data_IF_296366125938
#
_entry.id   IF_296366125938
#
_cell.length_a   1.000
_cell.length_b   1.000
_cell.length_c   1.000
_cell.angle_alpha   90.00
_cell.angle_beta   90.00
_cell.angle_gamma   90.00
#
_symmetry.space_group_name_H-M   'P 1'
#
loop_
_entity.id
_entity.type
_entity.pdbx_description
1 polymer ?
#
# COMPACT_ATOMS: atom_id res chain seq x y z
N UNK A 1 -45.78 -32.61 23.66
CA UNK A 1 -44.62 -31.74 23.96
C UNK A 1 -44.95 -30.86 24.38
N UNK A 2 -45.70 -30.23 25.61
CA UNK A 2 -46.37 -29.24 26.03
C UNK A 2 -46.17 -27.93 26.08
N UNK A 3 -46.57 -26.25 25.46
CA UNK A 3 -46.10 -25.01 25.29
C UNK A 3 -45.01 -25.13 26.49
N UNK A 4 -45.35 -25.49 27.79
CA UNK A 4 -44.22 -25.14 28.57
C UNK A 4 -42.60 -24.94 28.86
N UNK A 5 -42.57 -26.60 28.15
CA UNK A 5 -41.16 -27.23 27.56
C UNK A 5 -40.71 -26.29 26.60
N UNK A 6 -41.20 -25.53 25.57
CA UNK A 6 -40.89 -24.90 24.18
C UNK A 6 -40.15 -23.35 25.10
N UNK A 7 -40.80 -23.03 25.96
CA UNK A 7 -41.15 -21.54 26.78
C UNK A 7 -39.49 -21.43 27.95
N UNK A 8 -38.94 -22.83 28.18
CA UNK A 8 -38.21 -22.68 29.24
C UNK A 8 -37.08 -23.44 28.22
N UNK A 9 -36.83 -24.06 26.91
CA UNK A 9 -35.72 -23.91 26.47
C UNK A 9 -35.56 -22.52 25.53
N UNK A 10 -36.30 -22.07 25.27
CA UNK A 10 -36.70 -20.32 24.36
C UNK A 10 -35.53 -19.17 25.75
N UNK A 11 -36.18 -19.23 27.09
CA UNK A 11 -35.24 -18.62 28.09
C UNK A 11 -33.91 -19.29 28.30
N UNK A 12 -33.84 -20.33 28.41
CA UNK A 12 -32.25 -20.85 28.60
C UNK A 12 -31.07 -20.80 27.10
N UNK A 13 -32.13 -20.26 25.92
CA UNK A 13 -31.36 -19.82 24.66
C UNK A 13 -31.11 -18.36 25.09
N UNK A 14 -32.24 -17.61 25.51
CA UNK A 14 -31.72 -15.95 25.37
C UNK A 14 -30.62 -15.92 26.49
N UNK A 15 -30.82 -16.47 27.88
CA UNK A 15 -29.91 -16.31 28.71
C UNK A 15 -28.21 -16.73 28.92
N UNK A 16 -28.16 -17.66 27.43
CA UNK A 16 -26.83 -18.20 27.15
C UNK A 16 -26.47 -16.84 25.88
N UNK A 17 -27.24 -17.21 25.11
CA UNK A 17 -26.80 -15.91 24.47
C UNK A 17 -26.56 -14.28 25.16
N UNK A 18 -27.21 -13.92 26.00
CA UNK A 18 -26.94 -12.53 27.23
C UNK A 18 -25.63 -13.08 27.45
N UNK A 19 -25.58 -14.15 28.31
CA UNK A 19 -23.98 -14.61 28.80
C UNK A 19 -22.69 -14.20 27.85
N UNK A 20 -23.32 -15.35 26.70
CA UNK A 20 -22.30 -15.06 25.54
C UNK A 20 -21.77 -13.29 25.13
N UNK A 21 -22.75 -12.52 25.44
CA UNK A 21 -22.51 -11.17 25.20
C UNK A 21 -22.13 -10.51 26.27
N UNK A 22 -22.31 -10.82 27.54
CA UNK A 22 -21.73 -10.46 29.15
C UNK A 22 -20.00 -10.72 28.89
N UNK A 23 -19.90 -11.65 28.81
CA UNK A 23 -18.51 -12.57 28.36
C UNK A 23 -17.83 -12.31 27.52
N UNK A 24 -18.33 -11.41 26.26
CA UNK A 24 -17.78 -10.88 25.32
C UNK A 24 -17.03 -9.67 25.19
N UNK A 25 -18.48 -8.81 26.62
CA UNK A 25 -18.04 -7.54 26.97
C UNK A 25 -17.22 -7.09 28.36
N UNK A 26 -16.63 -8.66 28.89
CA UNK A 26 -16.09 -8.56 30.13
C UNK A 26 -14.25 -8.87 29.56
N UNK A 27 -14.04 -9.25 28.58
CA UNK A 27 -13.04 -9.37 27.45
C UNK A 27 -12.33 -8.06 27.22
N UNK A 28 -12.21 -7.31 27.81
CA UNK A 28 -11.29 -5.86 27.06
C UNK A 28 -10.35 -6.34 27.37
N UNK A 29 -9.38 -6.94 26.48
CA UNK A 29 -8.23 -6.74 26.60
C UNK A 29 -7.34 -5.34 26.66
N UNK A 30 -6.82 -5.60 27.83
CA UNK A 30 -6.02 -4.26 28.44
C UNK A 30 -4.72 -4.36 27.41
N UNK A 31 -4.80 -3.15 27.50
CA UNK A 31 -3.49 -2.88 26.15
C UNK A 31 -2.82 -2.87 26.78
N UNK A 32 -1.39 -3.24 25.91
CA UNK A 32 0.08 -3.62 26.36
C UNK A 32 0.87 -1.94 26.38
N UNK A 33 0.06 -1.13 25.67
CA UNK A 33 0.94 0.69 25.83
C UNK A 33 -0.68 1.18 25.63
N UNK A 34 -0.34 2.74 25.61
CA UNK A 34 -1.53 3.94 25.34
C UNK A 34 -0.14 4.91 24.82
N UNK A 35 -0.14 5.40 23.01
CA UNK A 35 -0.44 6.57 22.85
C UNK A 35 -0.89 7.83 23.79
N UNK A 36 0.03 8.17 24.52
CA UNK A 36 -0.41 9.53 25.23
C UNK A 36 -0.60 10.67 24.15
N UNK A 37 0.05 11.05 23.70
CA UNK A 37 0.26 11.74 22.47
C UNK A 37 1.31 11.42 21.42
N UNK A 38 0.81 11.93 20.08
CA UNK A 38 1.59 11.83 18.72
C UNK A 38 1.02 13.13 17.82
N UNK A 39 2.41 13.80 17.70
CA UNK A 39 2.07 15.22 16.91
C UNK A 39 2.84 14.56 15.57
N UNK A 40 2.27 14.78 14.75
CA UNK A 40 2.80 14.47 13.26
C UNK A 40 2.48 16.20 12.33
N UNK A 41 3.81 17.12 12.36
CA UNK A 41 3.29 17.96 11.21
C UNK A 41 4.27 18.04 9.74
N UNK A 42 4.00 18.49 9.18
CA UNK A 42 4.53 18.63 7.53
C UNK A 42 4.35 20.00 7.08
N UNK A 43 5.53 20.59 6.65
CA UNK A 43 5.88 21.94 6.52
C UNK A 43 6.22 21.87 5.14
N UNK A 44 5.53 22.71 3.81
CA UNK A 44 6.08 22.87 2.69
C UNK A 44 6.12 24.67 2.46
N UNK A 45 7.86 24.48 3.04
CA UNK A 45 8.30 25.55 2.09
C UNK A 45 8.68 26.43 1.31
N UNK A 46 8.90 27.91 1.16
CA UNK A 46 8.50 28.60 -0.24
C UNK A 46 9.43 28.36 -1.70
N UNK A 47 11.00 27.74 -0.73
CA UNK A 47 11.46 27.16 -2.20
C UNK A 47 10.99 25.71 -2.78
N UNK A 48 9.90 24.82 -1.81
CA UNK A 48 9.20 23.41 -2.52
C UNK A 48 9.94 22.14 -1.46
N UNK A 49 10.99 22.58 -0.57
CA UNK A 49 11.77 21.84 0.32
C UNK A 49 10.46 21.39 1.66
N UNK A 50 10.34 20.21 2.11
CA UNK A 50 9.40 19.57 2.58
C UNK A 50 10.17 19.06 3.90
N UNK A 51 9.56 19.60 5.00
CA UNK A 51 10.04 18.91 6.60
C UNK A 51 8.80 18.09 7.07
N UNK A 52 9.23 16.98 7.64
CA UNK A 52 8.40 16.35 8.69
C UNK A 52 8.75 16.03 9.95
N UNK A 53 7.96 16.63 10.98
CA UNK A 53 8.38 16.79 12.08
C UNK A 53 7.64 15.45 13.12
N UNK A 54 7.99 14.89 13.97
CA UNK A 54 7.39 13.75 14.55
C UNK A 54 7.81 13.84 15.79
N UNK A 55 6.09 13.85 16.72
CA UNK A 55 6.87 13.76 18.27
C UNK A 55 6.02 12.55 18.96
N UNK A 56 6.32 11.81 19.88
CA UNK A 56 5.21 10.34 20.32
C UNK A 56 5.31 10.66 21.80
N UNK A 57 4.86 10.49 22.77
CA UNK A 57 4.42 9.93 24.30
C UNK A 57 3.80 8.92 24.19
N UNK A 58 4.70 7.79 24.54
CA UNK A 58 3.92 6.55 24.33
C UNK A 58 4.23 5.45 25.80
N UNK A 59 3.02 5.55 26.55
CA UNK A 59 3.22 4.74 27.81
C UNK A 59 2.98 2.95 27.83
N UNK A 60 4.59 2.45 28.69
CA UNK A 60 4.38 1.02 28.07
C UNK A 60 3.96 0.37 29.60
N UNK A 61 2.65 -0.20 29.30
CA UNK A 61 1.97 -1.02 30.24
C UNK A 61 1.85 -2.67 30.76
N UNK A 62 2.90 -3.21 30.08
CA UNK A 62 3.16 -4.28 29.82
C UNK A 62 4.44 -5.04 29.87
N UNK A 63 5.39 -6.11 29.61
CA UNK A 63 6.37 -6.64 29.24
C UNK A 63 6.20 -6.95 27.64
N UNK A 64 5.22 -7.18 27.21
CA UNK A 64 5.38 -7.41 26.14
C UNK A 64 5.73 -6.26 25.27
N UNK A 65 4.73 -4.79 25.94
CA UNK A 65 5.27 -3.42 25.22
C UNK A 65 6.65 -3.50 24.68
N UNK A 66 7.43 -3.25 25.79
CA UNK A 66 8.93 -3.21 25.60
C UNK A 66 9.96 -4.43 24.83
N UNK A 67 9.75 -5.37 25.03
CA UNK A 67 10.23 -6.90 24.73
C UNK A 67 10.04 -6.91 23.52
N UNK A 68 8.55 -7.16 22.80
CA UNK A 68 8.10 -6.94 21.64
C UNK A 68 7.67 -6.49 20.18
N UNK A 69 7.10 -5.13 20.99
CA UNK A 69 6.46 -4.10 20.19
C UNK A 69 7.21 -2.79 19.60
N UNK A 70 7.14 -2.30 21.33
CA UNK A 70 7.80 -0.89 21.24
C UNK A 70 9.44 -0.34 21.74
N UNK A 71 9.82 -1.39 21.48
CA UNK A 71 11.51 -1.39 22.32
C UNK A 71 12.68 -0.69 21.21
N UNK A 72 11.75 -0.68 20.25
CA UNK A 72 12.71 0.18 19.25
C UNK A 72 11.63 1.38 18.37
N UNK A 73 12.56 2.02 17.81
CA UNK A 73 11.60 3.38 16.61
C UNK A 73 12.39 3.05 15.03
N UNK A 74 11.87 2.37 13.81
CA UNK A 74 12.93 2.43 13.01
C UNK A 74 11.88 4.03 12.00
N UNK A 75 13.54 4.38 11.92
CA UNK A 75 12.79 6.10 11.32
C UNK A 75 13.80 5.62 9.73
N UNK A 76 13.23 5.94 8.52
CA UNK A 76 13.33 5.50 7.00
C UNK A 76 14.01 6.81 6.70
N UNK A 77 14.84 7.01 6.03
CA UNK A 77 15.50 8.66 5.11
C UNK A 77 15.55 8.27 3.74
N UNK A 78 15.87 9.05 2.89
CA UNK A 78 16.93 9.13 1.60
C UNK A 78 17.98 9.95 1.74
N UNK A 79 19.30 9.33 1.98
CA UNK A 79 20.86 10.31 2.64
C UNK A 79 21.11 11.38 1.08
N UNK A 80 20.55 11.21 0.34
CA UNK A 80 21.03 11.57 -0.91
C UNK A 80 20.04 12.74 -0.91
N UNK A 81 19.06 13.20 -0.32
CA UNK A 81 17.88 14.49 -0.26
C UNK A 81 17.66 14.33 0.83
N UNK A 82 17.42 14.11 1.85
CA UNK A 82 16.78 14.04 3.36
C UNK A 82 18.31 13.68 4.64
N UNK A 83 17.78 14.80 5.43
CA UNK A 83 18.28 14.75 6.80
C UNK A 83 17.30 14.41 7.76
N UNK A 84 17.85 13.93 8.09
CA UNK A 84 17.42 12.76 9.55
C UNK A 84 18.09 14.20 11.18
N UNK A 85 17.31 14.85 11.49
CA UNK A 85 17.91 14.96 12.88
C UNK A 85 16.90 14.42 14.12
N UNK A 86 17.64 13.51 15.13
CA UNK A 86 16.88 13.19 16.50
C UNK A 86 16.88 14.64 17.37
N UNK A 87 15.96 15.33 17.06
CA UNK A 87 15.76 16.49 18.39
C UNK A 87 16.16 15.76 19.92
N UNK A 88 15.39 15.29 20.08
CA UNK A 88 15.49 14.35 21.53
C UNK A 88 14.82 12.75 21.49
N UNK A 89 14.86 11.97 22.84
CA UNK A 89 14.88 10.68 22.57
C UNK A 89 14.91 10.56 24.37
N UNK A 90 13.95 10.18 25.18
CA UNK A 90 14.25 9.68 26.28
C UNK A 90 12.57 8.69 27.28
N UNK A 91 13.44 8.16 28.05
CA UNK A 91 12.14 7.47 28.38
C UNK A 91 12.00 7.92 30.14
N UNK A 92 11.01 8.19 30.46
CA UNK A 92 10.69 8.49 31.77
C UNK A 92 9.97 7.33 32.48
N UNK A 93 10.76 6.82 33.75
CA UNK A 93 10.63 5.35 34.45
C UNK A 93 9.51 5.86 34.79
N UNK A 94 8.94 4.66 35.81
CA UNK A 94 8.04 4.28 36.92
C UNK A 94 7.67 5.30 38.03
N UNK A 95 9.26 5.32 38.51
CA UNK A 95 9.54 6.29 39.54
C UNK A 95 10.13 7.60 39.11
N UNK A 96 9.55 7.91 37.63
CA UNK A 96 10.25 9.70 37.30
C UNK A 96 11.02 9.57 37.40
N UNK A 97 12.27 8.91 37.08
CA UNK A 97 13.63 9.50 36.91
C UNK A 97 13.51 9.05 35.33
N UNK A 98 13.98 10.42 34.42
CA UNK A 98 14.17 10.47 33.27
C UNK A 98 15.85 9.80 33.00
N UNK A 99 15.58 9.01 32.14
CA UNK A 99 16.62 8.28 31.02
C UNK A 99 17.01 8.57 29.84
N UNK A 100 18.21 9.54 29.63
CA UNK A 100 18.40 10.28 27.64
C UNK A 100 18.75 9.01 27.26
N UNK A 101 17.97 8.53 26.03
CA UNK A 101 19.01 7.47 25.27
C UNK A 101 19.97 8.09 24.84
N UNK A 102 20.96 6.94 25.01
CA UNK A 102 22.82 6.80 24.86
C UNK A 102 22.90 7.09 23.31
N UNK A 103 23.98 7.36 22.74
CA UNK A 103 24.19 8.14 21.60
C UNK A 103 24.46 6.51 21.24
N UNK A 104 25.13 5.36 21.23
CA UNK A 104 25.12 3.83 20.74
C UNK A 104 23.93 3.51 20.92
N UNK A 105 22.95 4.15 21.24
CA UNK A 105 21.51 3.15 20.92
C UNK A 105 20.85 3.79 19.43
N UNK A 106 21.14 4.47 18.73
CA UNK A 106 20.96 5.16 17.31
C UNK A 106 21.54 4.33 16.44
N UNK A 107 21.19 3.09 15.62
CA UNK A 107 21.71 2.34 14.81
C UNK A 107 21.41 3.10 13.36
N UNK A 108 22.45 2.84 12.22
CA UNK A 108 22.26 3.29 10.85
C UNK A 108 22.35 2.17 10.17
N UNK A 109 21.25 1.31 9.64
CA UNK A 109 20.83 0.10 8.74
C UNK A 109 20.91 0.54 7.58
N UNK A 110 21.00 -0.58 6.60
CA UNK A 110 20.40 -0.49 5.13
C UNK A 110 18.48 -1.00 5.46
N UNK A 111 17.73 -0.63 5.51
CA UNK A 111 16.13 -0.83 5.32
C UNK A 111 16.15 -2.28 4.51
N UNK A 112 15.45 -3.07 5.06
CA UNK A 112 15.01 -4.51 4.93
C UNK A 112 15.06 -4.48 3.52
N UNK A 113 13.92 -3.56 3.29
CA UNK A 113 13.50 -3.49 1.58
C UNK A 113 14.56 -3.08 0.37
N UNK A 114 15.44 -2.51 0.61
CA UNK A 114 17.13 -2.12 0.22
C UNK A 114 18.06 -2.87 -0.09
N UNK A 115 17.61 -3.86 0.76
CA UNK A 115 18.44 -5.02 0.43
C UNK A 115 18.80 -5.64 -0.82
N UNK A 116 19.71 -6.26 -1.12
CA UNK A 116 20.63 -6.70 -2.31
C UNK A 116 20.42 -5.58 -3.49
N UNK A 117 19.90 -4.03 -3.60
CA UNK A 117 19.54 -3.25 -4.44
C UNK A 117 20.51 -2.20 -4.64
N UNK A 118 21.71 -2.10 -5.58
CA UNK A 118 22.25 -1.21 -5.16
C UNK A 118 22.09 0.11 -5.87
N UNK A 119 21.47 0.77 -6.69
CA UNK A 119 20.56 1.99 -7.23
C UNK A 119 20.15 2.68 -5.48
N UNK A 120 19.54 2.03 -4.95
CA UNK A 120 18.86 2.37 -3.66
C UNK A 120 19.40 2.08 -2.34
N UNK A 121 20.65 1.76 -2.23
CA UNK A 121 21.97 1.79 -1.43
C UNK A 121 22.33 3.03 -0.55
N UNK A 122 21.37 3.87 -0.73
CA UNK A 122 21.29 5.43 -0.24
C UNK A 122 20.37 5.59 1.15
N UNK A 123 19.41 4.80 0.55
CA UNK A 123 18.41 4.67 2.00
C UNK A 123 19.06 4.36 2.98
N UNK A 124 18.50 4.78 4.12
CA UNK A 124 19.17 4.39 5.44
C UNK A 124 17.53 4.29 6.45
N UNK A 125 17.76 3.49 7.31
CA UNK A 125 17.03 3.32 8.59
C UNK A 125 17.68 3.80 9.88
N UNK A 126 17.15 4.83 10.39
CA UNK A 126 18.18 4.46 12.01
C UNK A 126 17.00 3.83 12.94
N UNK A 127 17.32 3.23 13.63
CA UNK A 127 16.88 2.12 14.44
C UNK A 127 17.49 3.16 15.89
N UNK A 128 16.26 3.24 16.79
CA UNK A 128 16.04 4.03 18.15
C UNK A 128 16.27 2.82 18.89
N UNK A 129 16.94 2.47 19.77
CA UNK A 129 16.91 1.39 20.41
C UNK A 129 16.33 2.56 22.18
N UNK A 130 15.05 2.40 22.93
CA UNK A 130 14.49 2.75 24.09
C UNK A 130 15.20 2.06 25.21
N UNK A 131 15.92 2.97 26.14
CA UNK A 131 16.28 2.28 27.32
C UNK A 131 15.65 2.98 28.12
N UNK A 132 15.77 2.26 29.99
CA UNK A 132 15.43 2.47 30.53
C UNK A 132 13.81 2.07 30.95
N UNK A 133 13.51 1.13 30.07
CA UNK A 133 11.90 0.35 30.09
C UNK A 133 11.65 0.04 30.36
N UNK A 134 10.35 -0.36 31.62
CA UNK A 134 10.11 -1.39 32.58
C UNK A 134 8.30 -0.99 32.49
N UNK A 135 7.24 -1.86 33.18
CA UNK A 135 6.14 -1.87 33.10
C UNK A 135 6.01 -0.35 33.53
N UNK A 136 4.80 0.50 33.18
CA UNK A 136 4.92 1.98 33.53
C UNK A 136 6.08 2.99 33.02
N UNK A 137 6.36 2.68 32.53
CA UNK A 137 7.73 3.91 31.33
C UNK A 137 6.82 4.33 30.76
N UNK A 138 7.43 5.63 29.95
CA UNK A 138 6.53 6.34 28.98
C UNK A 138 8.03 6.93 28.27
N UNK A 139 7.70 6.49 26.71
CA UNK A 139 8.74 6.60 25.62
C UNK A 139 8.85 8.05 25.39
N UNK A 140 9.64 8.98 24.86
CA UNK A 140 9.49 10.21 24.17
C UNK A 140 10.62 9.91 23.63
N UNK A 141 9.91 10.58 22.23
CA UNK A 141 10.83 10.54 21.03
C UNK A 141 10.09 12.00 20.06
N UNK A 142 11.21 13.05 19.56
CA UNK A 142 11.11 13.96 18.91
C UNK A 142 12.34 13.52 17.71
N UNK A 143 11.91 13.78 16.75
CA UNK A 143 12.40 13.95 15.18
C UNK A 143 11.98 14.35 14.14
N UNK A 144 12.78 15.26 12.74
CA UNK A 144 13.06 15.89 11.99
C UNK A 144 13.73 15.50 11.11
N UNK A 145 12.47 15.35 9.89
CA UNK A 145 13.39 14.55 8.72
C UNK A 145 13.22 16.34 7.84
N UNK A 146 14.04 16.73 7.22
CA UNK A 146 14.51 17.56 6.07
C UNK A 146 14.70 17.21 4.79
N UNK A 147 13.59 17.58 3.83
CA UNK A 147 13.82 16.93 2.44
C UNK A 147 14.20 17.92 1.11
N UNK A 148 15.02 18.10 0.82
CA UNK A 148 15.73 19.35 -0.38
C UNK A 148 13.93 19.22 -1.18
N UNK A 149 15.08 20.79 -1.65
CA UNK A 149 13.55 20.78 -3.22
C UNK A 149 13.95 20.15 -4.23
N UNK A 150 12.51 19.42 -4.66
CA UNK A 150 12.46 19.31 -5.69
C UNK A 150 12.96 17.14 -5.57
N UNK A 151 12.97 16.83 -4.37
CA UNK A 151 12.64 15.01 -3.94
C UNK A 151 11.32 15.28 -4.00
N UNK A 152 10.43 15.88 -3.00
CA UNK A 152 8.78 15.26 -3.43
C UNK A 152 8.42 15.87 -4.39
N UNK A 153 7.49 15.92 -5.12
CA UNK A 153 6.71 16.53 -6.25
C UNK A 153 6.33 17.79 -5.64
N UNK A 154 5.39 17.31 -4.61
CA UNK A 154 4.43 18.35 -3.86
C UNK A 154 4.17 17.46 -2.57
N UNK A 155 4.15 18.77 -1.86
CA UNK A 155 3.09 18.24 -0.18
C UNK A 155 2.20 16.85 -0.16
N UNK A 156 2.31 16.07 0.32
CA UNK A 156 2.01 14.93 0.12
C UNK A 156 1.24 13.89 1.31
N UNK A 157 -0.01 13.68 1.96
CA UNK A 157 0.05 12.70 3.10
C UNK A 157 -1.20 11.87 2.90
N UNK A 158 -0.93 10.71 3.25
CA UNK A 158 -1.84 9.61 3.71
C UNK A 158 -1.51 8.59 4.84
N UNK A 159 -2.34 9.10 5.80
CA UNK A 159 -2.00 9.37 7.40
C UNK A 159 -2.92 8.34 7.58
N UNK A 160 -3.17 7.00 7.88
CA UNK A 160 -4.02 5.87 8.67
C UNK A 160 -3.65 6.80 9.96
N UNK A 161 -4.36 6.95 10.86
CA UNK A 161 -4.85 7.48 12.04
C UNK A 161 -4.70 6.24 13.31
N UNK A 162 -4.90 5.31 12.75
CA UNK A 162 -5.04 4.26 14.12
C UNK A 162 -3.56 3.53 14.17
N UNK A 163 -3.29 3.20 15.34
CA UNK A 163 -2.27 2.80 15.34
C UNK A 163 -1.96 1.47 16.41
N UNK A 164 -1.12 0.61 16.45
CA UNK A 164 -1.20 -1.00 17.04
C UNK A 164 -1.54 -1.22 18.62
N UNK A 165 -1.47 0.59 19.16
CA UNK A 165 -1.98 0.20 20.52
C UNK A 165 -3.42 2.09 20.56
N UNK A 166 -3.84 1.68 21.63
CA UNK A 166 -4.53 2.97 21.73
C UNK A 166 -4.15 4.06 21.60
N UNK A 167 -4.56 5.18 21.26
CA UNK A 167 -4.31 6.75 20.88
C UNK A 167 -4.65 7.77 21.71
N UNK A 168 -4.74 8.30 23.03
CA UNK A 168 -5.04 9.32 23.61
C UNK A 168 -5.45 10.55 23.07
N UNK A 169 -4.70 11.12 22.43
CA UNK A 169 -4.59 12.51 21.30
C UNK A 169 -3.57 12.29 19.88
N UNK A 170 -4.02 12.12 18.97
CA UNK A 170 -2.92 12.56 17.59
C UNK A 170 -3.44 14.24 17.08
N UNK A 171 -2.27 14.94 16.94
CA UNK A 171 -2.31 15.73 15.81
C UNK A 171 -1.99 15.65 14.97
N UNK A 172 -1.95 16.02 13.75
CA UNK A 172 -1.54 16.40 13.03
C UNK A 172 -1.99 17.97 12.29
N UNK A 173 -0.81 18.45 11.51
CA UNK A 173 -0.97 19.77 11.51
C UNK A 173 0.31 19.82 9.86
N UNK A 174 -0.60 20.86 8.92
CA UNK A 174 -0.46 20.68 7.74
C UNK A 174 0.37 22.19 7.51
N UNK A 175 1.37 22.42 7.24
CA UNK A 175 1.55 23.88 7.15
C UNK A 175 2.15 24.19 5.13
N UNK A 176 1.43 25.36 5.09
CA UNK A 176 1.95 25.45 3.67
C UNK A 176 2.01 27.22 3.06
N UNK A 177 2.91 27.68 2.45
CA UNK A 177 3.02 29.40 2.05
C UNK A 177 1.20 29.79 1.90
N UNK A 178 1.18 30.81 2.66
CA UNK A 178 0.07 31.54 1.84
C UNK A 178 -0.85 31.41 1.08
N UNK A 179 0.12 31.46 -0.05
CA UNK A 179 -0.49 31.69 -1.65
C UNK A 179 -1.24 30.15 -2.13
N UNK A 180 -0.92 29.08 -1.41
CA UNK A 180 -0.54 27.65 -1.81
C UNK A 180 -2.31 27.00 -1.36
N UNK A 181 -2.52 26.42 -1.57
CA UNK A 181 -4.28 25.93 -1.41
C UNK A 181 -3.43 23.93 -1.18
N UNK A 182 -3.97 24.03 0.28
CA UNK A 182 -4.40 22.22 0.88
C UNK A 182 -5.39 22.03 0.30
N UNK A 183 -5.59 20.66 -0.37
CA UNK A 183 -6.72 19.44 -0.70
C UNK A 183 -6.29 18.28 0.36
N UNK A 184 -7.90 18.14 1.06
CA UNK A 184 -7.57 17.28 1.74
C UNK A 184 -9.15 16.46 1.74
N UNK A 185 -8.89 15.08 2.01
CA UNK A 185 -10.06 14.04 2.45
C UNK A 185 -9.87 13.14 3.78
N UNK A 186 -10.86 13.06 4.55
CA UNK A 186 -11.00 11.69 5.64
C UNK A 186 -11.59 10.67 5.13
N UNK A 187 -11.37 9.51 5.54
CA UNK A 187 -11.89 8.35 5.13
C UNK A 187 -12.51 7.53 7.05
N UNK A 188 -13.52 7.37 6.87
CA UNK A 188 -14.14 6.79 8.10
C UNK A 188 -13.79 7.63 8.88
N UNK A 189 -13.51 8.91 9.23
CA UNK A 189 -13.82 9.86 10.52
C UNK A 189 -14.20 11.30 9.59
N UNK A 190 -14.91 12.21 11.16
CA UNK A 190 -15.20 13.28 10.24
C UNK A 190 -14.30 14.14 11.38
N UNK A 191 -14.18 15.44 10.44
CA UNK A 191 -13.16 16.59 11.63
C UNK A 191 -12.95 17.60 10.68
N UNK A 192 -13.27 18.69 10.84
CA UNK A 192 -12.80 19.70 10.58
C UNK A 192 -11.58 20.47 10.64
N UNK A 193 -9.94 20.94 9.94
CA UNK A 193 -9.05 21.28 10.52
C UNK A 193 -9.02 22.40 11.03
N UNK A 194 -8.68 23.43 12.17
CA UNK A 194 -8.58 24.74 13.07
C UNK A 194 -7.34 25.18 11.84
N UNK A 195 -7.73 25.88 10.88
CA UNK A 195 -7.04 27.26 10.29
C UNK A 195 -6.58 28.42 10.92
N UNK A 196 -5.19 28.49 10.63
CA UNK A 196 -4.52 28.89 11.31
C UNK A 196 -3.56 30.14 10.53
N UNK A 197 -2.85 31.31 10.35
CA UNK A 197 -1.80 31.88 9.81
C UNK A 197 -0.88 32.24 10.57
N UNK A 198 0.36 31.54 10.67
CA UNK A 198 1.51 31.57 11.27
C UNK A 198 3.00 31.86 10.42
N UNK A 199 3.85 33.11 10.12
CA UNK A 199 4.60 33.35 9.78
C UNK A 199 4.78 33.25 8.07
N UNK A 200 3.51 34.21 7.51
CA UNK A 200 3.61 34.04 5.84
C UNK A 200 2.87 32.28 5.79
N UNK A 201 2.44 31.39 6.43
CA UNK A 201 2.39 30.29 6.45
C UNK A 201 0.62 29.86 6.91
N UNK A 202 0.07 29.54 5.94
CA UNK A 202 -1.42 28.82 6.48
C UNK A 202 -1.23 27.14 7.03
N UNK A 203 -1.52 26.99 8.27
CA UNK A 203 -1.16 26.15 9.12
C UNK A 203 -2.93 25.21 9.60
N UNK A 204 -3.20 24.01 8.76
CA UNK A 204 -4.17 23.30 9.25
C UNK A 204 -3.93 22.25 10.39
N UNK A 205 -5.26 22.48 11.38
CA UNK A 205 -4.72 21.82 12.46
C UNK A 205 -5.55 20.67 13.18
N UNK A 206 -5.76 19.38 12.80
CA UNK A 206 -6.52 17.85 12.97
C UNK A 206 -6.03 17.90 14.51
N UNK A 207 -7.59 17.69 15.26
CA UNK A 207 -6.76 17.04 16.77
C UNK A 207 -8.13 15.91 16.77
N UNK A 208 -7.35 14.47 16.87
CA UNK A 208 -7.84 13.42 16.89
C UNK A 208 -8.05 12.94 18.15
N UNK A 209 -9.24 12.53 19.40
CA UNK A 209 -8.90 11.67 20.77
C UNK A 209 -9.66 10.71 20.69
N UNK A 210 -8.90 9.72 21.47
CA UNK A 210 -9.52 8.24 21.90
C UNK A 210 -9.69 7.67 20.79
N UNK A 211 -8.60 7.19 19.87
CA UNK A 211 -8.25 6.67 18.52
C UNK A 211 -8.61 5.36 19.08
N UNK A 212 -9.26 4.26 18.94
CA UNK A 212 -8.83 2.67 19.07
C UNK A 212 -7.50 1.99 18.20
N UNK A 213 -7.26 1.48 18.95
CA UNK A 213 -6.64 0.35 18.68
C UNK A 213 -6.82 -0.11 17.19
N UNK A 214 -5.81 -0.52 16.35
CA UNK A 214 -6.57 -0.84 15.26
C UNK A 214 -6.67 -2.36 14.96
N UNK A 215 -7.37 -3.27 14.48
CA UNK A 215 -7.95 -4.51 14.75
C UNK A 215 -6.90 -5.42 14.46
N UNK A 216 -6.68 -6.51 15.55
CA UNK A 216 -5.35 -7.32 14.92
C UNK A 216 -6.43 -9.04 13.97
N UNK A 217 -7.30 -8.54 13.53
CA UNK A 217 -7.98 -9.45 12.61
C UNK A 217 -7.43 -10.15 11.61
N UNK A 218 -7.18 -11.19 11.45
CA UNK A 218 -6.05 -11.39 10.00
C UNK A 218 -6.91 -11.23 8.71
N UNK A 219 -8.10 -11.19 8.41
CA UNK A 219 -8.62 -10.69 7.56
C UNK A 219 -9.51 -9.74 7.25
N UNK A 220 -8.78 -8.26 7.89
CA UNK A 220 -8.99 -7.26 7.29
C UNK A 220 -8.65 -6.97 5.94
N UNK A 221 -10.03 -5.92 5.18
CA UNK A 221 -9.97 -5.45 4.31
C UNK A 221 -8.19 -4.75 4.01
N UNK A 222 -7.39 -5.01 2.83
CA UNK A 222 -6.67 -4.60 2.06
C UNK A 222 -6.20 -2.69 1.91
N UNK A 223 -5.14 -2.34 2.11
CA UNK A 223 -4.89 -1.11 1.79
C UNK A 223 -5.37 -0.35 2.92
N UNK A 224 -5.70 -0.66 3.98
CA UNK A 224 -6.74 -0.07 5.46
C UNK A 224 -7.84 0.97 5.02
N UNK A 225 -8.52 0.10 3.92
CA UNK A 225 -10.11 1.03 3.68
C UNK A 225 -10.80 1.57 4.46
N UNK A 226 -10.83 0.23 5.87
CA UNK A 226 -11.98 0.42 6.68
C UNK A 226 -11.37 0.98 8.08
N UNK A 227 -9.94 2.08 7.72
CA UNK A 227 -9.57 2.68 8.79
C UNK A 227 -9.59 4.01 8.76
N UNK A 228 -9.68 4.84 9.82
CA UNK A 228 -10.43 6.01 9.68
C UNK A 228 -8.75 6.69 9.36
N UNK A 229 -8.69 7.95 8.20
CA UNK A 229 -7.32 7.86 7.66
C UNK A 229 -7.72 9.93 7.02
N UNK A 230 -6.37 9.93 7.26
CA UNK A 230 -6.50 11.96 6.19
C UNK A 230 -5.72 11.75 5.04
N UNK A 231 -5.79 12.01 4.11
CA UNK A 231 -5.33 12.08 2.57
C UNK A 231 -5.31 13.53 2.56
N UNK A 232 -3.74 13.97 2.09
CA UNK A 232 -3.59 15.77 1.71
C UNK A 232 -2.73 15.62 0.78
N UNK A 233 -3.00 16.84 -0.09
CA UNK A 233 -1.86 17.36 -1.34
C UNK A 233 -2.01 19.03 -1.58
N UNK A 234 -0.55 19.35 -1.37
CA UNK A 234 -0.48 20.57 -2.08
C UNK A 234 -0.87 20.88 -3.39
N UNK A 235 -1.75 19.93 -4.20
CA UNK A 235 -1.79 19.58 -5.42
C UNK A 235 -2.58 18.76 -5.97
N UNK A 236 -3.62 19.14 -7.07
CA UNK A 236 -4.49 18.19 -7.35
C UNK A 236 -3.52 16.88 -8.27
N UNK A 237 -4.65 16.20 -8.91
CA UNK A 237 -4.32 14.94 -9.18
C UNK A 237 -3.92 15.05 -10.78
N UNK A 238 -4.03 16.09 -11.38
CA UNK A 238 -4.09 16.02 -12.43
C UNK A 238 -2.26 16.51 -13.00
N UNK A 239 -2.15 17.57 -12.15
CA UNK A 239 -0.74 18.19 -11.92
C UNK A 239 0.48 17.11 -11.64
N UNK A 240 -0.03 16.05 -10.80
CA UNK A 240 0.97 15.18 -9.84
C UNK A 240 1.10 14.20 -10.84
N UNK A 241 -0.06 13.70 -11.55
CA UNK A 241 -0.31 13.27 -12.35
C UNK A 241 0.82 13.16 -13.63
N UNK A 242 0.64 14.81 -14.26
CA UNK A 242 1.51 14.84 -15.62
C UNK A 242 2.86 15.27 -15.35
N UNK A 243 3.29 15.36 -14.01
CA UNK A 243 4.58 15.15 -13.39
C UNK A 243 5.26 14.46 -13.17
N UNK A 244 4.21 13.34 -12.82
CA UNK A 244 4.98 11.92 -12.61
C UNK A 244 5.00 10.98 -14.08
N UNK A 245 4.20 11.47 -14.96
CA UNK A 245 4.23 10.76 -16.32
C UNK A 245 5.64 11.89 -17.08
N UNK A 246 5.51 12.29 -16.60
CA UNK A 246 6.50 13.83 -17.90
C UNK A 246 8.39 12.84 -17.71
N UNK A 247 8.17 12.16 -16.57
CA UNK A 247 9.33 11.29 -16.65
C UNK A 247 10.00 10.98 -17.35
N UNK A 248 11.43 10.74 -17.45
CA UNK A 248 12.10 10.21 -18.88
C UNK A 248 12.22 8.83 -18.36
N UNK A 249 11.93 7.92 -17.97
CA UNK A 249 11.62 6.58 -17.89
C UNK A 249 10.40 6.42 -18.71
N UNK A 250 9.23 7.05 -18.85
CA UNK A 250 8.17 6.53 -19.77
C UNK A 250 8.44 7.45 -20.80
N UNK A 251 9.37 7.24 -21.13
CA UNK A 251 9.84 7.40 -22.92
C UNK A 251 10.23 6.05 -23.87
N UNK A 252 10.12 4.72 -23.02
CA UNK A 252 10.27 3.80 -23.01
C UNK A 252 10.95 2.88 -24.47
N UNK A 253 12.49 3.99 -24.41
CA UNK A 253 13.44 3.86 -24.96
C UNK A 253 14.14 2.30 -24.61
N UNK A 254 14.32 1.29 -26.00
CA UNK A 254 15.01 0.15 -26.26
C UNK A 254 16.89 0.34 -26.31
N UNK A 255 17.52 -0.50 -25.85
CA UNK A 255 18.72 -0.86 -26.27
C UNK A 255 19.08 -2.28 -27.19
N UNK A 256 19.90 -2.61 -28.03
CA UNK A 256 20.21 -3.39 -28.92
C UNK A 256 20.10 -4.58 -28.04
N UNK A 257 20.67 -5.33 -27.10
CA UNK A 257 19.75 -6.42 -26.26
C UNK A 257 18.68 -6.10 -26.09
N UNK A 258 17.80 -5.66 -25.58
CA UNK A 258 16.44 -5.50 -25.59
C UNK A 258 15.66 -5.51 -27.22
N UNK A 259 15.88 -4.81 -28.41
CA UNK A 259 15.42 -5.35 -29.65
C UNK A 259 15.98 -6.69 -30.02
N UNK A 260 17.10 -7.27 -30.00
CA UNK A 260 17.48 -8.91 -30.33
C UNK A 260 16.54 -9.96 -29.27
N UNK A 261 15.79 -9.66 -28.24
CA UNK A 261 15.61 -10.49 -27.27
C UNK A 261 14.08 -10.43 -28.18
N UNK A 262 13.25 -9.20 -28.34
CA UNK A 262 12.11 -9.07 -29.25
C UNK A 262 11.92 -9.62 -30.88
N UNK A 263 13.04 -9.50 -31.85
CA UNK A 263 13.19 -9.82 -32.88
C UNK A 263 13.81 -11.37 -32.79
N UNK A 264 13.88 -12.29 -31.81
CA UNK A 264 13.63 -13.69 -31.54
C UNK A 264 12.64 -14.32 -31.02
N UNK A 265 11.77 -13.30 -30.34
CA UNK A 265 10.75 -13.59 -29.86
C UNK A 265 9.62 -13.55 -31.10
N UNK A 266 9.78 -12.82 -32.33
CA UNK A 266 8.65 -12.22 -33.21
C UNK A 266 8.83 -13.71 -33.81
N UNK A 267 10.22 -14.26 -34.09
CA UNK A 267 10.50 -15.16 -34.88
C UNK A 267 10.12 -16.81 -34.67
N UNK A 268 9.39 -16.42 -33.46
CA UNK A 268 8.62 -18.00 -33.11
C UNK A 268 6.87 -18.48 -33.70
N UNK A 269 6.98 -19.18 -34.03
CA UNK A 269 5.52 -19.76 -34.00
C UNK A 269 4.42 -19.83 -33.18
N UNK A 270 4.31 -18.64 -32.65
CA UNK A 270 3.35 -18.38 -31.44
C UNK A 270 2.51 -17.51 -31.47
N UNK A 271 1.64 -17.08 -30.66
CA UNK A 271 0.37 -16.65 -30.33
C UNK A 271 0.39 -15.17 -30.21
N UNK A 272 -0.16 -14.20 -30.28
CA UNK A 272 -0.48 -12.58 -29.63
C UNK A 272 0.21 -12.62 -28.25
N UNK A 273 -1.04 -13.68 -27.75
CA UNK A 273 -0.93 -13.72 -26.28
C UNK A 273 0.58 -14.54 -25.56
N UNK A 274 0.49 -15.73 -26.18
CA UNK A 274 1.99 -16.96 -25.97
C UNK A 274 3.50 -15.39 -25.76
N UNK A 275 2.83 -14.66 -27.04
CA UNK A 275 4.32 -13.61 -27.28
C UNK A 275 4.24 -12.44 -25.78
N UNK A 276 3.11 -12.17 -25.86
CA UNK A 276 2.42 -11.19 -24.28
C UNK A 276 3.81 -12.38 -23.17
N UNK A 277 3.18 -12.95 -23.06
CA UNK A 277 3.72 -13.94 -21.83
C UNK A 277 4.84 -14.77 -21.73
N UNK A 278 5.18 -14.49 -22.78
CA UNK A 278 6.70 -15.25 -23.01
C UNK A 278 7.66 -13.77 -22.80
N UNK A 279 7.25 -12.57 -22.95
CA UNK A 279 8.12 -11.34 -22.51
C UNK A 279 7.72 -10.64 -21.01
N UNK A 280 6.81 -11.22 -20.84
CA UNK A 280 6.55 -11.12 -19.27
C UNK A 280 7.38 -12.09 -18.32
N UNK A 281 7.44 -13.36 -18.79
CA UNK A 281 8.10 -13.98 -18.35
C UNK A 281 9.18 -13.82 -18.18
N UNK A 282 10.30 -13.33 -19.26
CA UNK A 282 11.35 -12.86 -19.01
C UNK A 282 11.67 -11.65 -17.90
N UNK A 283 10.89 -10.36 -17.86
CA UNK A 283 10.89 -9.44 -17.29
C UNK A 283 10.30 -10.50 -15.76
N UNK A 284 9.87 -11.09 -15.34
CA UNK A 284 8.99 -11.34 -13.59
C UNK A 284 9.95 -12.47 -13.37
N UNK A 285 10.36 -13.09 -14.36
CA UNK A 285 11.23 -14.36 -13.84
C UNK A 285 12.67 -14.40 -13.61
N UNK A 286 12.88 -13.51 -14.72
CA UNK A 286 14.35 -13.80 -15.24
C UNK A 286 15.32 -12.20 -14.40
N UNK A 287 14.52 -11.24 -13.95
CA UNK A 287 14.92 -9.99 -13.26
C UNK A 287 14.96 -10.35 -11.68
N UNK A 288 15.88 -9.64 -10.78
CA UNK A 288 15.71 -9.11 -9.73
C UNK A 288 14.21 -8.22 -9.35
N UNK A 289 13.33 -8.89 -8.33
CA UNK A 289 12.47 -7.62 -7.79
C UNK A 289 12.63 -6.76 -7.00
N UNK A 290 12.43 -5.77 -7.02
CA UNK A 290 12.94 -4.98 -5.71
C UNK A 290 11.59 -4.00 -5.06
N UNK A 291 11.57 -3.91 -3.54
CA UNK A 291 10.06 -3.41 -3.45
C UNK A 291 10.49 -2.11 -1.99
N UNK A 292 11.15 -1.15 -3.39
CA UNK A 292 11.47 0.21 -2.65
C UNK A 292 9.91 1.11 -2.80
N UNK A 293 9.83 1.45 -1.49
CA UNK A 293 8.26 2.25 -2.01
C UNK A 293 9.14 4.01 -2.91
N UNK A 294 7.66 4.29 -3.14
CA UNK A 294 7.67 5.49 -4.21
C UNK A 294 8.20 6.50 -3.29
N UNK A 295 7.31 6.97 -2.01
CA UNK A 295 8.38 8.12 -1.71
C UNK A 295 9.60 7.90 -0.79
N UNK A 296 10.43 6.84 -0.56
CA UNK A 296 11.36 7.12 -0.77
C UNK A 296 12.51 7.28 -1.93
N UNK A 297 11.92 6.80 -3.12
CA UNK A 297 12.48 7.43 -4.76
C UNK A 297 12.22 8.54 -4.88
N UNK A 298 11.40 9.29 -3.86
CA UNK A 298 11.08 10.85 -4.46
C UNK A 298 9.72 10.93 -5.45
N UNK A 299 9.11 9.96 -5.66
CA UNK A 299 8.36 9.27 -6.41
C UNK A 299 8.97 9.09 -7.83
N UNK A 300 9.64 8.81 -8.00
CA UNK A 300 11.00 8.82 -8.98
C UNK A 300 11.28 7.12 -9.29
N UNK A 301 11.37 6.72 -10.83
CA UNK A 301 12.05 5.53 -10.93
C UNK A 301 12.60 5.51 -12.47
N UNK A 302 13.73 4.70 -12.39
CA UNK A 302 15.21 4.22 -13.39
C UNK A 302 13.95 4.42 -14.90
N UNK A 303 14.98 3.87 -16.16
CA UNK A 303 14.06 4.00 -17.51
C UNK A 303 14.32 2.34 -17.37
N UNK A 304 13.60 2.18 -18.78
CA UNK A 304 13.30 1.03 -18.84
C UNK A 304 15.22 -0.07 -19.47
N UNK A 305 16.04 0.83 -20.00
CA UNK A 305 17.37 0.49 -20.16
C UNK A 305 18.17 -0.08 -19.13
N UNK A 306 17.87 1.10 -17.74
CA UNK A 306 18.83 0.70 -16.39
C UNK A 306 18.21 -0.22 -15.70
N UNK A 307 17.14 -0.60 -15.79
CA UNK A 307 16.36 -1.44 -15.57
C UNK A 307 17.04 -2.87 -15.97
N UNK A 308 17.01 -2.83 -17.39
CA UNK A 308 17.48 -3.66 -17.61
C UNK A 308 19.12 -4.16 -17.58
N UNK A 309 19.90 -3.23 -17.78
CA UNK A 309 21.03 -3.40 -17.80
C UNK A 309 21.49 -4.16 -16.10
N UNK A 310 20.32 -3.38 -15.09
CA UNK A 310 20.93 -4.14 -13.47
C UNK A 310 20.24 -5.42 -13.61
N UNK A 311 19.65 -5.87 -14.19
CA UNK A 311 18.70 -7.11 -14.24
C UNK A 311 18.00 -7.12 -13.22
N UNK A 312 17.50 -5.85 -12.66
CA UNK A 312 16.81 -5.79 -11.46
C UNK A 312 15.68 -4.71 -11.38
N UNK A 313 14.49 -4.47 -11.01
CA UNK A 313 13.65 -3.04 -10.60
C UNK A 313 12.53 -3.35 -9.80
N UNK A 314 11.90 -2.03 -8.93
CA UNK A 314 10.99 -2.22 -8.53
C UNK A 314 9.64 -2.41 -9.59
N UNK A 315 8.55 -2.71 -9.09
CA UNK A 315 7.39 -3.02 -9.82
C UNK A 315 6.95 -2.31 -11.15
N UNK A 316 6.79 -0.46 -10.79
CA UNK A 316 6.97 0.40 -11.64
C UNK A 316 7.85 0.21 -12.46
N UNK A 317 9.32 0.40 -12.25
CA UNK A 317 10.48 0.09 -13.30
C UNK A 317 10.29 -1.30 -14.49
N UNK A 318 9.99 -2.54 -13.51
CA UNK A 318 9.74 -3.53 -14.47
C UNK A 318 8.91 -3.43 -15.80
N UNK A 319 7.69 -2.78 -14.79
CA UNK A 319 6.42 -2.19 -15.67
C UNK A 319 6.59 -1.57 -16.98
N UNK A 320 7.08 -0.57 -17.23
CA UNK A 320 8.01 0.00 -17.91
C UNK A 320 8.70 -0.41 -18.61
N UNK A 321 9.69 -1.37 -17.94
CA UNK A 321 10.20 -2.17 -18.97
C UNK A 321 9.95 -3.26 -19.96
N UNK A 322 8.56 -4.13 -19.28
CA UNK A 322 7.62 -4.58 -20.36
C UNK A 322 7.29 -3.95 -20.79
N UNK A 323 6.40 -3.29 -20.42
CA UNK A 323 6.02 -1.93 -21.90
C UNK A 323 6.82 -1.83 -22.65
N UNK A 324 8.02 -1.31 -22.76
CA UNK A 324 9.10 -1.17 -24.12
C UNK A 324 9.65 -2.31 -24.86
N UNK A 325 9.53 -3.63 -24.26
CA UNK A 325 9.59 -4.49 -24.80
C UNK A 325 8.26 -5.01 -25.91
N UNK A 326 7.01 -5.04 -25.14
CA UNK A 326 5.87 -5.29 -25.70
C UNK A 326 5.49 -3.83 -27.13
N UNK A 327 5.82 -3.00 -26.45
CA UNK A 327 5.78 -1.50 -27.99
C UNK A 327 6.62 -1.88 -28.85
N UNK A 328 7.71 -2.41 -28.99
CA UNK A 328 9.05 -2.99 -29.53
C UNK A 328 8.20 -4.03 -30.67
N UNK A 329 7.89 -5.21 -29.71
CA UNK A 329 6.91 -5.97 -30.31
C UNK A 329 6.15 -5.44 -31.63
N UNK A 330 5.33 -4.36 -31.44
CA UNK A 330 4.34 -4.08 -32.10
C UNK A 330 2.92 -4.17 -31.35
N UNK A 331 2.90 -4.34 -30.04
CA UNK A 331 1.41 -4.25 -29.48
C UNK A 331 1.35 -2.96 -29.13
N UNK A 332 0.10 -2.78 -28.71
CA UNK A 332 -0.55 -1.35 -28.15
C UNK A 332 -0.61 -1.39 -26.59
N UNK A 333 0.10 -0.69 -25.70
CA UNK A 333 0.70 -1.46 -24.63
C UNK A 333 1.04 -0.11 -23.46
N UNK A 334 0.53 -0.09 -22.61
CA UNK A 334 0.49 1.32 -21.51
C UNK A 334 0.65 0.74 -20.51
N UNK A 335 1.42 1.54 -18.78
CA UNK A 335 1.65 1.21 -17.76
C UNK A 335 0.54 1.74 -17.20
N UNK A 336 0.09 1.01 -16.47
CA UNK A 336 -1.15 1.53 -15.25
C UNK A 336 -0.78 1.73 -13.96
N UNK A 337 -1.38 2.40 -13.26
CA UNK A 337 -1.27 2.99 -11.80
C UNK A 337 -2.53 1.94 -11.06
N UNK A 338 -2.26 1.43 -10.24
CA UNK A 338 -3.52 1.12 -9.33
C UNK A 338 -3.82 1.49 -8.13
N UNK A 339 -4.46 2.15 -7.68
CA UNK A 339 -4.99 2.45 -6.54
C UNK A 339 -6.43 2.26 -5.74
N UNK A 340 -7.03 1.80 -4.31
CA UNK A 340 -8.45 1.85 -4.06
C UNK A 340 -8.76 2.59 -4.74
N UNK A 341 -10.04 2.21 -4.97
CA UNK A 341 -10.92 3.35 -5.47
C UNK A 341 -11.65 4.72 -4.30
N UNK A 342 -11.83 3.90 -3.24
CA UNK A 342 -11.88 5.34 -1.89
C UNK A 342 -11.11 6.45 -1.82
N UNK A 343 -9.67 6.30 -2.36
CA UNK A 343 -8.67 7.03 -2.13
C UNK A 343 -8.45 7.58 -3.59
N UNK A 344 -8.70 7.22 -4.55
CA UNK A 344 -8.96 8.42 -5.48
C UNK A 344 -9.89 9.60 -5.45
N UNK A 345 -9.10 10.83 -5.56
CA UNK A 345 -9.79 12.15 -6.08
C UNK A 345 -9.37 12.71 -6.57
N UNK A 346 -9.75 13.36 -8.07
CA UNK A 346 -9.47 14.18 -8.85
C UNK A 346 -8.66 15.77 -8.41
N UNK A 347 -9.44 16.17 -6.87
CA UNK A 347 -8.94 17.37 -6.67
C UNK A 347 -7.75 17.37 -5.44
N UNK A 348 -7.30 16.07 -5.27
CA UNK A 348 -6.22 15.55 -4.06
C UNK A 348 -5.26 15.15 -5.06
N UNK A 349 -3.76 15.55 -5.77
CA UNK A 349 -2.72 14.79 -6.09
C UNK A 349 -1.56 14.00 -5.34
N UNK A 350 -2.30 13.22 -4.38
CA UNK A 350 -1.85 11.96 -3.71
C UNK A 350 -1.24 10.71 -4.56
N UNK A 351 0.25 10.65 -4.95
CA UNK A 351 0.98 9.51 -5.30
C UNK A 351 1.15 7.99 -4.06
N UNK A 352 1.26 8.70 -3.42
CA UNK A 352 1.12 7.80 -1.91
C UNK A 352 -0.02 6.58 -2.11
N UNK A 353 -1.30 7.22 -2.76
CA UNK A 353 -2.35 6.35 -2.62
C UNK A 353 -2.35 5.01 -3.93
N UNK A 354 -1.19 5.04 -4.70
CA UNK A 354 -0.93 4.20 -5.67
C UNK A 354 -0.16 2.69 -5.16
N UNK A 355 -0.79 1.35 -4.65
CA UNK A 355 -0.02 0.57 -4.31
C UNK A 355 0.04 -0.93 -5.19
N UNK A 356 -0.06 -0.59 -6.42
CA UNK A 356 0.22 -1.56 -7.68
C UNK A 356 0.05 -0.93 -9.12
N UNK A 357 1.20 -1.19 -9.59
CA UNK A 357 1.50 -1.09 -10.95
C UNK A 357 1.25 -1.82 -11.93
N UNK A 358 0.35 -2.13 -13.39
CA UNK A 358 -0.17 -3.12 -13.97
C UNK A 358 0.79 -2.78 -15.68
N UNK A 359 0.98 -3.84 -16.97
CA UNK A 359 0.89 -3.34 -18.01
C UNK A 359 0.06 -4.19 -18.72
N UNK A 360 -0.56 -3.28 -19.19
CA UNK A 360 -2.29 -3.41 -20.00
C UNK A 360 -2.18 -3.51 -21.54
N UNK A 361 -1.98 -4.62 -21.94
CA UNK A 361 -1.82 -4.59 -23.70
C UNK A 361 -2.65 -5.12 -24.32
N UNK A 362 -2.98 -4.42 -25.48
CA UNK A 362 -4.21 -4.78 -26.21
C UNK A 362 -4.15 -6.30 -27.38
N UNK A 363 -5.10 -6.70 -27.20
CA UNK A 363 -4.89 -7.74 -28.16
C UNK A 363 -6.25 -8.04 -28.66
N UNK A 364 -6.00 -8.82 -30.41
CA UNK A 364 -7.40 -8.29 -31.25
C UNK A 364 -8.00 -8.61 -30.97
N UNK A 365 -8.29 -10.37 -30.32
CA UNK A 365 -9.41 -11.48 -30.48
C UNK A 365 -9.41 -11.39 -28.90
N UNK A 366 -8.89 -11.00 -27.55
CA UNK A 366 -8.83 -10.62 -26.04
C UNK A 366 -9.33 -9.03 -25.44
N UNK A 367 -9.14 -8.49 -26.22
CA UNK A 367 -9.49 -7.39 -25.95
C UNK A 367 -8.13 -6.65 -24.98
N UNK A 368 -8.60 -6.13 -23.67
CA UNK A 368 -7.44 -5.38 -23.04
C UNK A 368 -7.20 -6.43 -22.00
N UNK A 369 -5.63 -6.83 -21.51
CA UNK A 369 -5.24 -7.75 -21.07
C UNK A 369 -4.37 -6.80 -19.62
N UNK A 370 -4.57 -7.60 -18.46
CA UNK A 370 -3.34 -6.62 -17.38
C UNK A 370 -2.33 -7.80 -17.10
N UNK A 371 -1.22 -7.58 -17.04
CA UNK A 371 -0.34 -8.22 -16.82
C UNK A 371 0.53 -7.59 -15.49
N UNK A 372 0.92 -8.50 -14.55
CA UNK A 372 1.81 -7.95 -13.84
C UNK A 372 3.85 -8.09 -13.86
N UNK A 373 3.88 -7.26 -14.00
CA UNK A 373 5.55 -7.28 -13.84
C UNK A 373 6.50 -8.25 -13.01
N UNK A 374 5.50 -8.50 -11.81
CA UNK A 374 6.79 -9.16 -11.27
C UNK A 374 6.63 -10.67 -10.69
N UNK A 375 5.45 -11.17 -11.43
CA UNK A 375 4.93 -12.72 -11.26
C UNK A 375 4.25 -12.76 -12.90
N UNK A 376 4.29 -14.16 -13.28
CA UNK A 376 3.35 -14.72 -14.58
C UNK A 376 2.30 -14.56 -13.70
N UNK A 377 1.30 -14.71 -14.26
CA UNK A 377 -0.07 -14.30 -14.48
C UNK A 377 -1.02 -15.47 -15.06
N UNK A 378 -1.81 -16.35 -13.68
CA UNK A 378 -2.35 -17.18 -14.27
C UNK A 378 -3.77 -16.60 -15.16
N UNK A 379 -4.08 -15.61 -14.91
CA UNK A 379 -5.09 -15.24 -15.50
C UNK A 379 -5.55 -13.37 -15.96
N UNK A 380 -6.20 -13.04 -16.47
CA UNK A 380 -5.97 -11.13 -16.40
C UNK A 380 -5.85 -10.71 -15.10
N UNK A 381 -5.09 -9.87 -14.76
CA UNK A 381 -5.19 -9.14 -13.85
C UNK A 381 -6.69 -8.29 -13.81
N UNK A 382 -7.38 -7.65 -14.56
CA UNK A 382 -8.08 -6.73 -14.41
C UNK A 382 -9.69 -7.50 -13.65
N UNK A 383 -9.35 -8.65 -13.42
CA UNK A 383 -10.85 -9.80 -12.80
C UNK A 383 -10.18 -9.16 -11.08
N UNK A 384 -8.85 -9.29 -10.80
CA UNK A 384 -8.37 -8.40 -9.44
C UNK A 384 -8.86 -6.99 -9.15
N UNK A 385 -9.15 -6.10 -10.08
CA UNK A 385 -8.81 -4.32 -9.71
C UNK A 385 -10.47 -4.07 -10.03
N UNK A 386 -11.27 -4.95 -9.35
CA UNK A 386 -13.25 -4.66 -8.88
C UNK A 386 -13.12 -3.23 -8.52
N UNK A 387 -12.23 -3.34 -7.22
CA UNK A 387 -11.96 -2.12 -6.34
C UNK A 387 -11.45 -1.08 -6.69
N UNK A 388 -10.41 -0.98 -7.59
CA UNK A 388 -9.69 0.07 -7.84
C UNK A 388 -9.90 1.17 -8.84
N UNK A 389 -9.32 2.32 -8.32
CA UNK A 389 -9.04 3.08 -10.45
C UNK A 389 -8.15 2.67 -10.83
N UNK A 390 -7.97 2.29 -11.74
CA UNK A 390 -6.86 2.04 -12.82
C UNK A 390 -6.73 3.11 -13.52
N UNK A 391 -5.40 4.03 -13.71
CA UNK A 391 -4.82 5.03 -13.92
C UNK A 391 -3.69 4.87 -15.05
N UNK A 392 -4.09 5.18 -16.24
CA UNK A 392 -3.28 5.43 -17.39
C UNK A 392 -1.97 6.20 -17.61
N UNK A 393 -0.84 5.36 -17.06
CA UNK A 393 0.27 6.18 -16.81
C UNK A 393 1.28 6.58 -18.58
N UNK A 394 0.52 7.66 -19.40
CA UNK A 394 0.96 7.94 -20.92
C UNK A 394 1.01 9.12 -20.85
N UNK A 395 2.05 9.97 -21.07
CA UNK A 395 2.89 11.07 -21.29
C UNK A 395 1.83 11.66 -22.70
N UNK A 396 1.40 10.82 -23.55
CA UNK A 396 0.75 11.68 -24.67
C UNK A 396 -0.58 11.98 -24.45
N UNK A 397 -0.99 11.76 -22.87
CA UNK A 397 -2.29 12.27 -22.53
C UNK A 397 -2.18 13.25 -22.15
N UNK A 398 -3.18 14.55 -22.60
CA UNK A 398 -3.24 15.35 -21.67
C UNK A 398 -4.04 15.55 -20.38
N UNK A 399 -4.56 14.40 -20.08
CA UNK A 399 -5.51 14.48 -19.01
C UNK A 399 -5.50 13.10 -18.65
N UNK A 400 -5.22 12.60 -17.13
CA UNK A 400 -5.23 11.61 -16.83
C UNK A 400 -6.45 10.44 -17.16
N UNK A 401 -6.27 9.61 -17.41
CA UNK A 401 -7.25 8.99 -18.01
C UNK A 401 -7.56 7.88 -16.77
N UNK A 402 -8.77 7.88 -16.01
CA UNK A 402 -9.21 6.94 -14.70
C UNK A 402 -10.37 5.79 -15.48
N UNK A 403 -9.84 4.48 -14.64
CA UNK A 403 -10.94 3.75 -15.69
C UNK A 403 -11.23 2.89 -13.57
N UNK A 404 -12.75 3.24 -13.58
CA UNK A 404 -12.90 2.16 -12.16
C UNK A 404 -13.90 1.13 -13.12
N UNK A 405 -12.90 0.09 -12.80
CA UNK A 405 -13.50 -1.41 -12.91
C UNK A 405 -14.62 -1.63 -12.26
N UNK A 406 -15.55 -2.13 -12.87
CA UNK A 406 -16.88 -3.23 -12.06
C UNK A 406 -16.39 -4.48 -10.99
N UNK A 407 -16.92 -4.25 -10.07
CA UNK A 407 -16.47 -5.37 -9.36
C UNK A 407 -16.96 -6.60 -10.16
N UNK A 408 -16.39 -7.66 -10.20
CA UNK A 408 -16.92 -8.78 -11.19
C UNK A 408 -16.96 -10.10 -9.81
N UNK A 409 -18.74 -10.32 -10.22
CA UNK A 409 -19.09 -11.97 -9.11
C UNK A 409 -18.53 -12.80 -9.36
N UNK A 410 -17.95 -13.38 -8.46
CA UNK A 410 -17.35 -15.00 -8.42
C UNK A 410 -18.46 -15.53 -8.30
N UNK A 411 -18.94 -16.39 -9.54
CA UNK A 411 -19.99 -18.25 -8.80
C UNK A 411 -19.04 -18.86 -9.14
N UNK A 412 -19.39 -19.82 -7.63
CA UNK A 412 -19.30 -21.23 -7.77
C UNK A 412 -20.50 -21.70 -7.59
N UNK A 413 -20.99 -22.22 -8.05
CA UNK A 413 -22.42 -23.30 -8.58
C UNK A 413 -21.86 -24.48 -8.50
N UNK A 414 -22.11 -25.41 -7.25
CA UNK A 414 -22.08 -26.90 -7.51
C UNK A 414 -23.47 -27.69 -6.75
N UNK A 415 -24.02 -27.88 -8.27
CA UNK A 415 -25.46 -28.83 -7.63
C UNK A 415 -25.05 -30.32 -8.47
N UNK A 416 -25.62 -31.35 -7.46
CA UNK A 416 -24.47 -32.78 -6.69
C UNK A 416 -26.07 -33.43 -6.33
N UNK A 417 -26.44 -35.16 -7.57
CA UNK A 417 -27.18 -35.90 -7.36
C UNK A 417 -26.36 -36.85 -6.99
N UNK A 418 -26.79 -37.50 -5.63
CA UNK A 418 -25.85 -38.63 -4.79
C UNK A 418 -27.30 -39.49 -4.53
N UNK A 419 -26.92 -40.93 -4.57
CA UNK A 419 -27.55 -42.02 -4.39
C UNK A 419 -26.42 -42.86 -3.15
N UNK A 420 -27.45 -43.00 -2.31
CA UNK A 420 -26.69 -43.83 -1.39
C UNK A 420 -27.07 -45.49 -1.22
N UNK A 421 -26.10 -45.93 -1.81
CA UNK A 421 -26.15 -47.42 -2.19
C UNK A 421 -25.18 -47.95 -0.89
N UNK A 422 -25.99 -49.23 -0.19
CA UNK A 422 -26.17 -50.42 1.22
C UNK A 422 -24.87 -48.95 1.87
N UNK A 423 -23.34 -48.71 1.87
CA UNK A 423 -22.53 -48.22 2.34
C UNK A 423 -21.67 -47.26 1.92
N UNK A 424 -21.79 -47.09 0.48
CA UNK A 424 -21.39 -45.91 -0.40
C UNK A 424 -22.26 -44.69 -0.51
N UNK A 425 -21.22 -43.76 -0.68
CA UNK A 425 -22.47 -42.60 -1.19
C UNK A 425 -22.03 -42.64 -2.88
N UNK A 426 -22.29 -42.72 -3.71
CA UNK A 426 -22.34 -42.45 -5.19
C UNK A 426 -23.16 -40.91 -5.92
N UNK A 427 -22.63 -40.61 -6.89
CA UNK A 427 -23.43 -39.87 -7.38
C UNK A 427 -22.36 -38.97 -8.24
N UNK A 428 -22.99 -37.79 -8.87
CA UNK A 428 -22.73 -36.91 -9.76
C UNK A 428 -22.85 -35.28 -8.75
N UNK A 429 -21.62 -34.58 -9.70
CA UNK A 429 -21.66 -33.20 -9.27
C UNK A 429 -21.57 -32.61 -10.52
N UNK A 430 -22.42 -31.46 -10.82
CA UNK A 430 -22.10 -30.57 -11.32
C UNK A 430 -21.40 -29.29 -10.78
N UNK A 431 -20.09 -28.79 -11.50
CA UNK A 431 -19.51 -27.40 -10.60
C UNK A 431 -19.58 -26.46 -12.02
N UNK A 432 -20.43 -25.22 -12.10
CA UNK A 432 -20.31 -24.31 -12.39
C UNK A 432 -18.99 -23.00 -11.41
N UNK A 433 -18.32 -22.68 -12.40
CA UNK A 433 -16.96 -21.35 -12.01
C UNK A 433 -17.15 -20.33 -12.90
N UNK A 434 -17.37 -19.34 -12.61
CA UNK A 434 -17.49 -17.74 -13.46
C UNK A 434 -15.75 -17.33 -13.23
N UNK A 435 -15.61 -16.14 -13.73
CA UNK A 435 -14.27 -15.15 -13.67
C UNK A 435 -13.19 -16.30 -12.91
N UNK A 436 -12.80 -15.61 -12.11
CA UNK A 436 -11.81 -15.37 -11.26
C UNK A 436 -11.65 -17.26 -10.59
N UNK A 437 -12.53 -17.30 -10.36
CA UNK A 437 -12.68 -19.07 -9.93
C UNK A 437 -12.71 -19.98 -10.85
N UNK A 438 -13.27 -19.18 -12.57
CA UNK A 438 -12.75 -20.03 -13.48
C UNK A 438 -11.26 -20.87 -14.01
N UNK A 439 -10.98 -22.04 -13.65
CA UNK A 439 -10.02 -22.34 -13.69
C UNK A 439 -9.27 -22.13 -15.77
N UNK A 440 -10.66 -22.32 -16.45
CA UNK A 440 -10.51 -21.81 -17.92
C UNK A 440 -9.77 -20.60 -18.07
N UNK A 441 -10.26 -19.62 -17.52
CA UNK A 441 -9.71 -18.39 -17.81
C UNK A 441 -8.35 -17.98 -17.42
N UNK A 442 -7.66 -19.60 -17.24
CA UNK A 442 -6.10 -19.30 -17.31
C UNK A 442 -6.10 -18.97 -18.84
N UNK A 443 -4.95 -17.74 -19.04
CA UNK A 443 -4.38 -17.18 -20.04
C UNK A 443 -3.99 -18.64 -20.53
N UNK A 444 -3.35 -19.73 -20.41
CA UNK A 444 -3.61 -20.76 -20.91
C UNK A 444 -3.56 -22.11 -19.74
N UNK A 445 -5.01 -22.84 -20.19
CA UNK A 445 -4.78 -24.17 -19.52
C UNK A 445 -5.09 -25.38 -21.06
N UNK A 446 -4.61 -25.61 -22.05
CA UNK A 446 -4.34 -26.42 -22.31
C UNK A 446 -5.34 -26.66 -23.56
N UNK A 447 -4.84 -26.69 -25.19
CA UNK A 447 -5.76 -26.65 -26.16
C UNK A 447 -6.43 -27.91 -25.95
N UNK A 448 -5.92 -29.13 -25.35
CA UNK A 448 -6.93 -30.50 -25.01
C UNK A 448 -7.57 -30.49 -24.13
N UNK A 449 -8.28 -29.16 -23.64
CA UNK A 449 -9.51 -29.03 -22.79
C UNK A 449 -10.79 -28.49 -23.34
N UNK A 450 -10.05 -27.56 -24.25
CA UNK A 450 -11.52 -27.04 -25.69
C UNK A 450 -12.32 -27.99 -26.10
N UNK A 451 -12.87 -29.06 -26.04
CA UNK A 451 -14.51 -29.67 -26.99
C UNK A 451 -15.44 -28.93 -25.88
N UNK A 452 -15.73 -28.22 -26.95
CA UNK A 452 -17.28 -27.11 -26.91
C UNK A 452 -18.28 -28.23 -26.32
N UNK A 453 -19.33 -27.35 -25.14
CA UNK A 453 -20.15 -28.16 -24.64
C UNK A 453 -21.06 -26.64 -24.97
#
# INVERSE_FOLDING_TARGET
MTLQNKNREMKKYIIAIFCLAIVSATFSQKSDAEFQKIVKEYTLNEDGSVDYHYTKTLKLLSHFAFHRLYGETFIVHNTDFQNLEINSSYTIMADGKKIVTPSNAFNEVLPRFANNSPAYNHIREIVVTHTGLEVGSTINLDYTIKSEPGFYPYLMGDEILEESSPVKELIIRVSIPADKSLNYSLLNISSEPVISNKGGQKVFTWTFKSLAASSKDSYQESHHTSSPRLVFSSSDFQNAYTDFVSQNAFKYNTNEGMEKLVSEMQETDMDDLSKCLALQKTVSNNMGNISIPLEYAGFKCRNSIDTWNSNQGTELEKAILLTSLLQKAGFKTEVVAVMPKLLYNKDIGNLLAIKDFKVKVQIKKLGDIYLSSNKIDKQNQLFTLGEDAIISLDKSQSKAKVIFNKVVEYKIEVEGKFDLQSDKLLGEIEVELENNSNQYFKFYTDSSAMKTI
#
